data_IF_497390877895
#
_entry.id   IF_497390877895
#
_cell.length_a   1.000
_cell.length_b   1.000
_cell.length_c   1.000
_cell.angle_alpha   90.00
_cell.angle_beta   90.00
_cell.angle_gamma   90.00
#
_symmetry.space_group_name_H-M   'P 1'
#
loop_
_entity.id
_entity.type
_entity.pdbx_description
1 polymer ?
#
# COMPACT_ATOMS: atom_id res chain seq x y z
N UNK A 1 1.31 9.95 21.56
CA UNK A 1 2.22 9.57 21.33
C UNK A 1 2.04 9.44 19.96
N UNK A 2 2.97 9.55 18.95
CA UNK A 2 2.66 9.49 16.98
C UNK A 2 2.97 8.63 17.03
N UNK A 3 2.42 8.09 16.09
CA UNK A 3 2.48 6.40 15.05
C UNK A 3 3.58 6.80 14.14
N UNK A 4 4.57 5.71 14.59
CA UNK A 4 5.70 6.12 13.55
C UNK A 4 5.55 5.02 12.94
N UNK A 5 6.42 5.74 11.52
CA UNK A 5 6.30 4.96 10.29
C UNK A 5 6.08 3.09 10.12
N UNK A 6 7.11 2.64 11.24
CA UNK A 6 6.65 1.21 10.91
C UNK A 6 5.25 0.73 11.31
N UNK A 7 4.54 1.54 12.36
CA UNK A 7 3.32 1.40 12.71
C UNK A 7 2.55 1.57 11.54
N UNK A 8 2.55 2.87 10.75
CA UNK A 8 1.62 3.54 9.70
C UNK A 8 1.78 2.81 8.52
N UNK A 9 2.96 1.92 8.32
CA UNK A 9 3.02 1.58 6.82
C UNK A 9 2.38 0.40 6.67
N UNK A 10 2.14 -1.00 7.54
CA UNK A 10 2.19 -1.88 7.79
C UNK A 10 0.39 -1.58 7.53
N UNK A 11 -0.28 -0.88 8.57
CA UNK A 11 -1.57 -0.73 8.68
C UNK A 11 -2.22 -0.05 7.26
N UNK A 12 -1.46 0.94 6.37
CA UNK A 12 -2.11 1.95 5.20
C UNK A 12 -1.67 0.20 4.61
N UNK A 13 -0.82 -0.26 4.44
CA UNK A 13 -1.19 -1.85 3.36
C UNK A 13 -1.90 -2.92 3.70
N UNK A 14 -2.48 -3.01 4.95
CA UNK A 14 -3.77 -4.15 5.09
C UNK A 14 -4.81 -3.27 5.05
N UNK A 15 -4.75 -1.69 5.14
CA UNK A 15 -5.89 -1.03 4.43
C UNK A 15 -6.35 -0.89 2.93
N UNK A 16 -5.36 -1.32 2.48
CA UNK A 16 -5.38 -1.07 0.91
C UNK A 16 -5.46 -2.32 0.46
N UNK A 17 -5.14 -3.92 1.20
CA UNK A 17 -5.67 -4.97 1.15
C UNK A 17 -7.32 -5.03 1.22
N UNK A 18 -7.74 -4.79 2.62
CA UNK A 18 -9.00 -5.27 3.13
C UNK A 18 -10.16 -4.32 2.18
N UNK A 19 -10.17 -3.01 1.83
CA UNK A 19 -10.84 -2.19 1.38
C UNK A 19 -10.69 -1.36 -0.15
N UNK A 20 -9.42 -1.30 -0.12
CA UNK A 20 -9.26 -0.31 -1.82
C UNK A 20 -8.86 -1.68 -3.02
N UNK A 21 -8.41 -2.68 -2.30
CA UNK A 21 -8.44 -3.90 -3.76
C UNK A 21 -9.76 -4.56 -4.04
N UNK A 22 -10.55 -5.02 -2.92
CA UNK A 22 -12.03 -5.37 -2.81
C UNK A 22 -13.14 -4.17 -3.77
N UNK A 23 -12.87 -3.14 -3.46
CA UNK A 23 -13.62 -1.81 -3.91
C UNK A 23 -13.06 -1.53 -5.11
N UNK A 24 -12.19 -1.39 -5.89
CA UNK A 24 -11.84 -1.62 -7.27
C UNK A 24 -12.10 -3.04 -7.94
N UNK A 25 -12.11 -4.31 -7.43
CA UNK A 25 -12.56 -5.32 -7.87
C UNK A 25 -14.10 -5.35 -8.05
N UNK A 26 -14.89 -4.56 -7.26
CA UNK A 26 -16.15 -4.42 -7.68
C UNK A 26 -16.53 -3.86 -8.57
N UNK A 27 -15.96 -3.20 -9.25
CA UNK A 27 -15.63 -2.17 -10.52
C UNK A 27 -15.98 -2.85 -11.36
N UNK A 28 -15.00 -4.02 -11.70
CA UNK A 28 -14.83 -5.15 -12.79
C UNK A 28 -13.63 -4.72 -13.53
N UNK A 29 -13.44 -5.22 -15.03
CA UNK A 29 -12.16 -5.12 -15.79
C UNK A 29 -11.16 -3.71 -15.64
N UNK A 30 -12.31 -2.93 -15.49
CA UNK A 30 -11.85 -1.29 -15.40
C UNK A 30 -10.62 -1.01 -14.49
N UNK A 31 -10.88 -2.05 -13.38
CA UNK A 31 -10.31 -1.95 -12.06
C UNK A 31 -8.77 -2.57 -11.90
N UNK A 32 -8.73 -3.63 -12.50
CA UNK A 32 -7.62 -4.39 -13.08
C UNK A 32 -6.48 -3.55 -12.78
N UNK A 33 -6.11 -2.29 -13.70
CA UNK A 33 -5.09 -1.91 -13.77
C UNK A 33 -4.54 -1.05 -12.25
N UNK A 34 -5.46 -0.50 -11.78
CA UNK A 34 -5.46 0.26 -10.73
C UNK A 34 -4.83 -0.93 -9.33
N UNK A 35 -5.89 -2.11 -9.72
CA UNK A 35 -5.27 -3.62 -8.52
C UNK A 35 -4.19 -3.49 -8.70
N UNK A 36 -3.18 -4.22 -10.01
CA UNK A 36 -2.54 -4.59 -10.09
C UNK A 36 -0.95 -3.21 -9.62
N UNK A 37 -1.17 -1.97 -10.44
CA UNK A 37 -0.28 -0.91 -9.30
C UNK A 37 -0.34 -1.14 -8.17
N UNK A 38 -1.72 -1.32 -7.06
CA UNK A 38 -1.74 -1.48 -5.69
C UNK A 38 -0.74 -3.01 -5.03
N UNK A 39 -1.05 -3.70 -5.75
CA UNK A 39 0.11 -4.70 -5.90
C UNK A 39 1.31 -4.80 -5.76
N UNK A 40 2.05 -3.88 -6.53
CA UNK A 40 3.38 -3.88 -6.96
C UNK A 40 3.71 -2.99 -5.68
N UNK A 41 2.82 -2.03 -5.19
CA UNK A 41 3.16 -1.01 -4.43
C UNK A 41 3.65 -1.43 -2.79
N UNK A 42 2.26 -2.45 -2.75
CA UNK A 42 2.21 -3.43 -1.77
C UNK A 42 3.74 -4.11 -1.39
N UNK A 43 4.00 -5.31 -2.72
CA UNK A 43 5.34 -5.35 -2.47
C UNK A 43 6.90 -5.19 -2.28
N UNK A 44 6.72 -3.80 -2.71
CA UNK A 44 7.92 -2.83 -2.31
C UNK A 44 7.77 -2.68 -1.21
N UNK A 45 6.78 -2.02 -0.67
CA UNK A 45 7.19 -2.10 1.11
C UNK A 45 7.27 -3.23 1.55
N UNK A 46 6.76 -4.37 1.22
CA UNK A 46 7.37 -5.89 2.01
C UNK A 46 8.59 -6.24 2.05
N UNK A 47 9.44 -5.77 0.94
CA UNK A 47 10.87 -5.32 0.26
C UNK A 47 11.50 -4.96 1.44
N UNK A 48 10.88 -3.37 1.32
CA UNK A 48 11.51 -2.41 2.29
C UNK A 48 11.20 -2.51 3.67
N UNK A 49 9.81 -2.89 3.98
CA UNK A 49 10.00 -3.54 5.86
C UNK A 49 11.10 -4.81 5.85
N UNK A 50 11.22 -5.77 4.75
CA UNK A 50 12.00 -6.96 5.42
C UNK A 50 13.93 -6.43 5.10
N UNK A 51 13.92 -5.31 4.43
CA UNK A 51 15.36 -4.82 4.69
C UNK A 51 15.69 -3.76 6.14
N UNK A 52 14.82 -3.02 6.07
CA UNK A 52 14.33 -2.35 7.37
C UNK A 52 15.18 -0.88 6.72
N UNK A 53 14.98 -0.79 5.24
CA UNK A 53 15.21 0.66 4.29
C UNK A 53 14.32 1.57 4.78
N UNK A 54 14.45 2.47 5.68
CA UNK A 54 13.46 3.26 6.32
C UNK A 54 13.41 4.58 5.29
N UNK A 55 14.29 5.07 3.92
CA UNK A 55 14.05 5.49 3.24
C UNK A 55 12.86 4.77 2.50
N UNK A 56 13.39 3.64 2.00
CA UNK A 56 12.56 2.93 0.96
C UNK A 56 11.02 2.90 1.68
N UNK A 57 11.06 2.69 2.76
CA UNK A 57 9.48 2.56 3.65
C UNK A 57 8.79 3.65 3.54
N UNK A 58 10.04 5.51 3.67
CA UNK A 58 8.82 6.33 3.34
C UNK A 58 8.23 6.69 2.00
N UNK A 59 9.10 6.24 1.19
CA UNK A 59 8.53 6.46 -0.40
C UNK A 59 7.63 5.55 -0.54
N UNK A 60 7.51 4.19 0.19
CA UNK A 60 6.42 3.05 -0.23
C UNK A 60 5.36 3.93 0.15
N UNK A 61 5.10 4.16 1.30
CA UNK A 61 4.04 4.74 2.35
C UNK A 61 3.74 6.11 1.55
N UNK A 62 3.92 6.59 1.33
CA UNK A 62 3.82 7.43 0.38
C UNK A 62 3.50 7.32 -0.95
N UNK A 63 3.69 6.70 -1.50
CA UNK A 63 2.92 5.65 -2.71
C UNK A 63 1.47 5.41 -2.47
N UNK A 64 1.61 4.24 -1.32
CA UNK A 64 0.27 3.76 -0.77
C UNK A 64 -0.69 5.05 -0.54
N UNK A 65 -0.29 6.08 0.13
CA UNK A 65 -1.24 6.85 0.44
C UNK A 65 -1.77 7.81 -0.83
N UNK A 66 -1.34 7.74 -2.09
CA UNK A 66 -2.03 8.27 -3.35
C UNK A 66 -3.18 7.31 -3.99
N UNK A 67 -3.19 6.01 -3.31
CA UNK A 67 -4.16 5.59 -3.72
C UNK A 67 -5.60 5.95 -2.76
N UNK A 68 -6.87 6.81 -3.76
CA UNK A 68 -8.16 7.11 -3.14
C UNK A 68 -9.14 6.39 -3.67
N UNK A 69 -10.07 6.37 -2.80
CA UNK A 69 -11.29 5.82 -3.17
C UNK A 69 -12.35 6.98 -3.36
#
# INVERSE_FOLDING_TARGET
>A
MGETLADALPKRMKEIREVFIPAYQAIGPTGSFAIAMMQFELSEAERALASQDVARMMSAYQALMDFKL
#
